data_IF_919372167239
#
_entry.id   IF_919372167239
#
_cell.length_a   1.000
_cell.length_b   1.000
_cell.length_c   1.000
_cell.angle_alpha   90.00
_cell.angle_beta   90.00
_cell.angle_gamma   90.00
#
_symmetry.space_group_name_H-M   'P 1'
#
loop_
_entity.id
_entity.type
_entity.pdbx_description
1 polymer ?
#
# COMPACT_ATOMS: atom_id res chain seq x y z
N UNK A 1 2.66 -25.90 11.85
CA UNK A 1 2.46 -24.38 11.97
C UNK A 1 1.96 -24.11 13.38
N UNK A 2 1.94 -23.92 14.17
CA UNK A 2 1.12 -23.69 15.32
C UNK A 2 0.03 -22.61 14.89
N UNK A 3 -1.44 -22.68 15.09
CA UNK A 3 -1.97 -21.37 14.68
C UNK A 3 -1.38 -19.71 15.60
N UNK A 4 -1.52 -19.75 16.47
CA UNK A 4 -0.58 -18.47 17.03
C UNK A 4 0.31 -18.38 16.21
N UNK A 5 1.18 -19.16 15.65
CA UNK A 5 2.49 -18.88 14.53
C UNK A 5 1.65 -18.57 13.48
N UNK A 6 0.96 -19.11 12.89
CA UNK A 6 0.30 -18.29 11.51
C UNK A 6 -0.32 -16.95 12.12
N UNK A 7 -1.09 -16.49 12.89
CA UNK A 7 -1.84 -15.70 13.14
C UNK A 7 -0.73 -14.27 13.89
N UNK A 8 0.24 -14.84 13.89
CA UNK A 8 1.66 -13.50 13.68
C UNK A 8 2.06 -13.32 12.82
N UNK A 9 2.35 -14.51 11.97
CA UNK A 9 3.08 -14.05 10.69
C UNK A 9 2.34 -13.71 9.72
N UNK A 10 0.75 -13.75 9.43
CA UNK A 10 0.00 -13.13 8.83
C UNK A 10 0.21 -11.39 8.91
N UNK A 11 0.22 -10.90 10.43
CA UNK A 11 0.49 -9.46 10.83
C UNK A 11 2.05 -9.33 10.24
N UNK A 12 2.94 -9.84 10.62
CA UNK A 12 4.44 -9.76 10.52
C UNK A 12 4.93 -9.33 8.98
N UNK A 13 4.19 -10.25 8.34
CA UNK A 13 4.72 -10.68 6.49
C UNK A 13 3.45 -9.18 6.08
N UNK A 14 2.40 -8.59 6.56
CA UNK A 14 1.41 -7.75 6.33
C UNK A 14 2.29 -6.22 6.41
N UNK A 15 3.44 -6.41 7.22
CA UNK A 15 4.02 -5.43 7.48
C UNK A 15 4.83 -4.73 6.04
N UNK A 16 5.80 -5.49 5.75
CA UNK A 16 6.76 -5.59 4.15
C UNK A 16 5.48 -5.23 3.34
N UNK A 17 4.83 -6.10 3.05
CA UNK A 17 3.75 -6.13 1.88
C UNK A 17 3.60 -4.71 1.52
N UNK A 18 2.87 -3.97 2.87
CA UNK A 18 2.41 -2.53 2.56
C UNK A 18 3.39 -1.67 2.66
N UNK A 19 4.75 -1.79 3.11
CA UNK A 19 5.63 -0.67 3.23
C UNK A 19 5.85 -0.74 1.80
N UNK A 20 5.98 -2.01 1.09
CA UNK A 20 6.84 -1.88 -0.45
C UNK A 20 5.25 -1.36 -1.09
N UNK A 21 4.45 -1.87 -0.93
CA UNK A 21 3.02 -1.12 -1.35
C UNK A 21 3.21 0.27 -1.78
N UNK A 22 3.02 0.56 -0.83
CA UNK A 22 2.97 2.16 -0.21
C UNK A 22 4.35 2.82 -0.95
N UNK A 23 5.23 2.60 -0.59
CA UNK A 23 6.52 2.97 -1.19
C UNK A 23 6.43 2.99 -2.80
N UNK A 24 6.44 1.89 -3.14
CA UNK A 24 6.21 2.22 -5.13
C UNK A 24 4.78 2.52 -5.50
N UNK A 25 3.75 2.88 -4.81
CA UNK A 25 2.80 3.46 -5.00
C UNK A 25 2.78 5.22 -4.86
N UNK A 26 3.60 5.51 -3.54
CA UNK A 26 3.53 7.17 -3.24
C UNK A 26 4.31 7.68 -3.21
N UNK A 27 5.83 7.06 -3.82
CA UNK A 27 7.01 7.86 -3.45
C UNK A 27 7.08 8.09 -4.78
N UNK A 28 7.74 9.85 -4.93
CA UNK A 28 8.11 10.48 -6.37
C UNK A 28 8.71 9.92 -7.40
N UNK A 29 10.14 8.46 -6.53
CA UNK A 29 10.83 8.02 -7.44
C UNK A 29 10.18 7.11 -8.13
N UNK A 30 9.25 6.58 -8.21
CA UNK A 30 8.53 6.06 -8.79
C UNK A 30 7.66 6.35 -9.45
N UNK A 31 7.17 7.81 -9.98
CA UNK A 31 6.88 8.56 -10.74
C UNK A 31 6.51 8.50 -11.87
N UNK A 32 7.82 8.38 -12.47
CA UNK A 32 8.35 8.64 -13.90
C UNK A 32 7.74 7.41 -14.56
N UNK A 33 8.09 5.93 -13.86
CA UNK A 33 7.91 4.55 -14.46
C UNK A 33 6.19 4.42 -13.86
N UNK A 34 5.23 5.42 -13.15
CA UNK A 34 3.45 5.05 -13.39
C UNK A 34 3.06 5.91 -14.49
N UNK A 35 4.25 7.13 -14.30
CA UNK A 35 3.08 7.88 -15.20
C UNK A 35 3.16 7.01 -16.75
N UNK A 36 4.56 6.53 -17.13
CA UNK A 36 4.54 6.22 -18.25
C UNK A 36 4.01 4.60 -18.20
N UNK A 37 3.15 3.87 -17.46
CA UNK A 37 2.28 3.09 -16.85
C UNK A 37 1.30 3.77 -17.29
N UNK A 38 0.26 4.68 -16.62
CA UNK A 38 -0.58 5.52 -17.07
C UNK A 38 -1.05 5.57 -18.25
N UNK A 39 0.32 6.57 -19.12
CA UNK A 39 -0.29 6.78 -20.05
C UNK A 39 -0.35 5.61 -21.04
N UNK A 40 0.24 4.49 -20.82
CA UNK A 40 0.10 2.90 -21.58
C UNK A 40 -0.90 2.67 -21.37
N UNK A 41 -1.26 2.63 -20.37
CA UNK A 41 -2.69 1.90 -20.03
C UNK A 41 -3.97 2.66 -20.92
N UNK A 42 -4.05 4.03 -20.61
CA UNK A 42 -4.97 4.96 -21.30
C UNK A 42 -4.65 4.40 -22.94
N UNK A 43 -3.41 4.13 -23.64
CA UNK A 43 -3.83 4.06 -25.13
C UNK A 43 -3.88 2.36 -25.35
N UNK A 44 -3.81 1.51 -23.74
CA UNK A 44 -3.91 0.23 -24.37
C UNK A 44 -4.84 -0.42 -25.56
N UNK A 45 -4.67 -1.09 -26.42
CA UNK A 45 -5.68 -1.39 -27.35
C UNK A 45 -6.51 -2.77 -26.80
N UNK A 46 -6.10 -3.16 -25.40
CA UNK A 46 -7.07 -4.37 -24.81
C UNK A 46 -7.33 -3.81 -23.13
N UNK A 47 -8.12 -4.23 -22.61
CA UNK A 47 -9.02 -4.06 -21.16
C UNK A 47 -7.65 -5.09 -20.96
N UNK A 48 -6.92 -6.08 -21.14
CA UNK A 48 -6.11 -6.77 -20.03
C UNK A 48 -4.89 -6.06 -19.99
N UNK A 49 -4.47 -5.09 -20.79
CA UNK A 49 -3.08 -4.34 -21.07
C UNK A 49 -3.51 -2.83 -19.98
N UNK A 50 -5.00 -2.81 -20.12
CA UNK A 50 -5.24 -1.92 -19.24
C UNK A 50 -5.21 -1.79 -18.21
N UNK A 51 -5.69 -2.85 -17.41
CA UNK A 51 -5.97 -3.47 -16.08
C UNK A 51 -4.30 -4.01 -15.54
N UNK A 52 -3.31 -4.50 -16.26
CA UNK A 52 -2.06 -4.69 -16.05
C UNK A 52 -1.28 -3.65 -15.42
N UNK A 53 -1.16 -2.41 -16.37
CA UNK A 53 -0.71 -1.31 -16.21
C UNK A 53 -1.02 -0.65 -14.81
N UNK A 54 -2.60 -0.20 -14.71
CA UNK A 54 -3.49 0.21 -13.63
C UNK A 54 -3.17 -0.33 -12.50
N UNK A 55 -2.64 -1.76 -12.45
CA UNK A 55 -2.36 -2.40 -11.14
C UNK A 55 -1.36 -1.79 -10.75
N UNK A 56 -0.08 -1.35 -11.12
CA UNK A 56 0.79 -0.63 -10.70
C UNK A 56 0.92 0.85 -10.18
N UNK A 57 -0.64 1.35 -10.13
CA UNK A 57 -0.66 2.87 -10.10
C UNK A 57 -2.21 3.19 -8.66
N UNK A 58 -2.33 2.01 -8.03
CA UNK A 58 -3.03 1.45 -6.70
C UNK A 58 -1.91 0.65 -5.96
N UNK A 59 -2.36 1.45 -4.35
CA UNK A 59 -1.41 0.17 -3.66
C UNK A 59 -2.63 -1.22 -3.19
N UNK A 60 -3.64 -1.00 -3.58
CA UNK A 60 -4.38 -2.38 -3.31
C UNK A 60 -4.35 -3.13 -3.97
N UNK A 61 -3.87 -3.34 -5.33
CA UNK A 61 -4.01 -3.69 -6.38
C UNK A 61 -2.51 -3.96 -6.67
N UNK A 62 -1.15 -3.59 -6.25
CA UNK A 62 -0.28 -3.62 -6.43
C UNK A 62 0.17 -4.87 -5.10
N UNK A 63 -0.19 -4.49 -4.01
CA UNK A 63 -0.21 -5.38 -2.46
C UNK A 63 -0.54 -6.94 -2.79
N UNK A 64 -1.57 -7.36 -4.15
CA UNK A 64 -1.37 -8.67 -3.97
C UNK A 64 -0.45 -8.88 -5.30
N UNK A 65 0.92 -8.41 -5.60
CA UNK A 65 1.80 -8.88 -6.56
C UNK A 65 2.86 -9.32 -5.37
N UNK A 66 2.90 -8.52 -4.65
CA UNK A 66 3.99 -8.54 -3.47
C UNK A 66 3.32 -9.46 -2.51
N UNK A 67 2.29 -9.66 -1.73
CA UNK A 67 1.43 -10.60 -0.97
C UNK A 67 1.84 -12.61 -1.67
N UNK A 68 1.61 -12.34 -3.56
CA UNK A 68 1.91 -13.52 -4.13
C UNK A 68 3.53 -14.07 -3.88
N UNK A 69 4.12 -12.84 -4.03
CA UNK A 69 5.68 -13.15 -3.76
C UNK A 69 6.12 -13.60 -2.81
N UNK A 70 5.49 -12.96 -1.52
CA UNK A 70 5.54 -13.23 -0.02
C UNK A 70 5.27 -14.96 -0.21
N UNK A 71 4.22 -15.15 -0.30
CA UNK A 71 3.77 -16.20 -0.20
C UNK A 71 4.59 -17.49 -0.46
N UNK A 72 4.78 -17.48 -1.87
CA UNK A 72 5.73 -18.26 -2.49
C UNK A 72 7.04 -18.29 -1.71
N UNK A 73 7.73 -17.30 -1.47
CA UNK A 73 8.87 -17.18 -0.63
C UNK A 73 9.19 -17.61 0.18
N UNK A 74 8.05 -17.36 1.68
CA UNK A 74 7.96 -18.06 2.78
C UNK A 74 7.46 -19.34 2.92
N UNK A 75 6.30 -19.81 1.64
CA UNK A 75 5.54 -21.27 1.80
C UNK A 75 4.51 -20.45 2.63
N UNK A 76 4.23 -19.71 2.71
CA UNK A 76 2.94 -19.41 4.14
C UNK A 76 1.64 -19.66 3.26
N UNK A 77 0.76 -20.82 4.81
CA UNK A 77 -0.27 -20.97 4.50
C UNK A 77 -1.10 -20.68 5.88
N UNK A 78 -2.40 -20.79 5.62
CA UNK A 78 -3.49 -20.03 6.73
C UNK A 78 -4.39 -20.78 7.20
N UNK A 79 -4.84 -21.59 7.85
CA UNK A 79 -5.62 -22.08 8.50
C UNK A 79 -5.51 -23.86 7.79
N UNK A 80 -4.77 -23.74 6.66
CA UNK A 80 -5.30 -25.14 5.65
C UNK A 80 -3.59 -25.47 5.52
N UNK A 81 -3.38 -26.70 5.61
CA UNK A 81 -2.38 -27.12 5.39
C UNK A 81 -1.91 -27.37 3.36
N UNK A 82 -3.30 -27.41 2.59
CA UNK A 82 -3.49 -27.81 1.46
C UNK A 82 -3.29 -26.65 0.73
N UNK A 83 -3.23 -26.74 -0.58
CA UNK A 83 -3.29 -25.31 -1.88
C UNK A 83 -4.22 -24.09 -1.10
N UNK A 84 -5.84 -24.43 -0.47
CA UNK A 84 -6.72 -23.55 -0.25
C UNK A 84 -5.73 -22.58 0.72
N UNK A 85 -5.25 -23.24 1.43
CA UNK A 85 -4.65 -22.30 2.77
C UNK A 85 -3.71 -20.94 1.84
N UNK A 86 -2.89 -21.02 0.84
CA UNK A 86 -2.51 -20.03 0.22
C UNK A 86 -3.73 -19.05 -0.16
N UNK A 87 -4.96 -19.82 -0.64
CA UNK A 87 -5.64 -18.83 -0.94
C UNK A 87 -6.45 -17.82 0.33
N UNK A 88 -6.93 -18.68 0.96
CA UNK A 88 -6.60 -17.95 2.33
C UNK A 88 -5.85 -17.02 2.82
N UNK A 89 -4.26 -17.42 2.64
CA UNK A 89 -3.23 -16.70 2.81
C UNK A 89 -2.96 -15.04 1.99
N UNK A 90 -3.58 -15.46 1.16
CA UNK A 90 -3.84 -14.36 -0.09
C UNK A 90 -4.66 -13.05 -0.04
N UNK A 91 -5.56 -13.32 0.56
CA UNK A 91 -6.84 -12.78 1.06
C UNK A 91 -6.95 -11.62 2.36
N UNK A 92 -6.08 -12.79 3.13
CA UNK A 92 -5.97 -12.32 4.57
C UNK A 92 -4.85 -11.55 4.25
N UNK A 93 -3.48 -11.96 3.78
CA UNK A 93 -2.44 -10.59 3.70
C UNK A 93 -2.66 -9.48 3.04
N UNK A 94 -3.50 -9.54 1.99
CA UNK A 94 -3.37 -8.34 0.92
C UNK A 94 -4.29 -7.50 2.36
N UNK A 95 -5.45 -7.88 2.47
CA UNK A 95 -6.16 -7.73 3.58
C UNK A 95 -5.72 -6.91 4.59
N UNK A 96 -4.89 -6.69 5.58
CA UNK A 96 -4.17 -6.70 6.94
C UNK A 96 -2.94 -5.50 6.37
N UNK A 97 -2.28 -5.78 5.14
CA UNK A 97 -1.52 -4.78 4.26
C UNK A 97 -2.37 -3.36 3.91
N UNK A 98 -3.51 -3.77 3.62
CA UNK A 98 -4.40 -2.31 2.96
C UNK A 98 -4.43 -1.63 4.23
N UNK A 99 -4.98 -2.32 5.49
CA UNK A 99 -5.42 -2.04 6.49
C UNK A 99 -3.91 -0.98 7.11
N UNK A 100 -2.69 -1.59 7.35
CA UNK A 100 -1.94 -0.83 7.34
C UNK A 100 -1.24 0.64 6.75
N UNK A 101 -1.63 0.36 5.19
CA UNK A 101 -1.84 1.58 4.38
C UNK A 101 -2.60 2.63 4.42
N UNK A 102 -3.85 1.80 4.83
CA UNK A 102 -5.07 2.88 5.01
C UNK A 102 -4.86 3.91 6.65
N UNK A 103 -4.42 2.94 7.46
CA UNK A 103 -3.70 3.47 8.75
C UNK A 103 -2.45 4.48 8.82
N UNK A 104 -1.61 4.32 7.55
CA UNK A 104 -0.79 5.22 7.73
C UNK A 104 -0.58 6.16 6.66
N UNK A 105 -1.21 6.40 5.64
CA UNK A 105 -2.57 7.52 5.20
C UNK A 105 -2.72 8.29 5.70
N UNK A 106 -3.70 7.78 6.58
CA UNK A 106 -4.56 8.96 7.84
C UNK A 106 -3.66 9.26 9.05
N UNK A 107 -2.70 8.67 9.18
CA UNK A 107 -1.87 9.47 10.27
C UNK A 107 -0.69 10.48 9.42
N UNK A 108 -0.55 9.86 7.60
CA UNK A 108 0.29 11.30 7.26
C UNK A 108 -0.47 12.49 6.96
N UNK A 109 -1.92 12.01 7.16
CA UNK A 109 -2.51 13.17 6.21
C UNK A 109 -2.86 14.25 8.02
N UNK A 110 -3.32 13.72 8.64
CA UNK A 110 -3.77 13.87 10.37
C UNK A 110 -1.77 15.24 10.94
N UNK A 111 -0.76 15.01 10.64
CA UNK A 111 0.32 15.39 10.26
C UNK A 111 0.06 16.68 9.28
N UNK A 112 0.05 16.51 7.64
CA UNK A 112 -0.16 17.72 7.19
C UNK A 112 -0.99 18.84 7.52
N UNK A 113 -2.37 18.19 7.95
CA UNK A 113 -3.35 19.10 8.58
C UNK A 113 -2.67 20.01 9.49
N UNK A 114 -2.24 19.39 10.52
CA UNK A 114 -1.29 20.11 11.79
C UNK A 114 -0.56 20.94 11.29
N UNK A 115 0.57 20.64 10.68
CA UNK A 115 1.36 21.91 9.61
C UNK A 115 1.02 22.88 9.03
N UNK A 116 -0.07 22.43 8.22
CA UNK A 116 -0.73 23.34 7.77
C UNK A 116 -1.46 24.58 8.64
N UNK A 117 -1.96 24.04 10.04
CA UNK A 117 -2.76 24.85 10.76
C UNK A 117 -1.33 25.91 11.55
N UNK A 118 -0.82 25.49 12.20
CA UNK A 118 0.85 26.10 12.71
C UNK A 118 0.72 26.78 11.57
N UNK A 119 1.30 26.98 10.40
CA UNK A 119 1.98 27.91 9.62
C UNK A 119 0.94 28.83 8.81
N UNK A 120 -0.74 28.68 9.55
CA UNK A 120 -1.53 29.80 9.18
C UNK A 120 -1.74 30.65 10.59
N UNK A 121 -1.83 30.27 11.91
CA UNK A 121 -1.33 30.69 13.09
C UNK A 121 -0.16 31.70 13.08
N UNK A 122 1.15 31.27 12.60
CA UNK A 122 2.36 31.99 12.22
C UNK A 122 2.32 32.98 11.00
N UNK A 123 1.37 32.74 10.19
CA UNK A 123 1.12 33.93 9.64
C UNK A 123 0.84 34.82 9.95
N UNK A 124 -0.70 34.87 10.40
CA UNK A 124 -1.56 35.63 11.18
C UNK A 124 -1.04 36.07 12.62
N UNK A 125 -0.31 35.93 13.61
CA UNK A 125 0.71 36.49 14.17
C UNK A 125 1.51 37.71 13.64
N UNK A 126 2.39 37.00 12.63
CA UNK A 126 3.28 38.05 11.80
C UNK A 126 2.80 39.39 11.34
N UNK A 127 1.17 39.41 10.69
CA UNK A 127 0.45 40.12 10.14
C UNK A 127 0.40 41.11 11.25
N UNK A 128 -0.03 40.54 12.38
CA UNK A 128 -0.61 41.64 13.58
C UNK A 128 0.77 42.39 14.14
N UNK A 129 1.90 41.48 14.13
CA UNK A 129 3.48 42.25 14.54
C UNK A 129 3.72 43.27 13.76
N UNK A 130 2.98 43.33 12.68
CA UNK A 130 3.96 44.15 11.56
C UNK A 130 3.16 45.25 11.26
N UNK A 131 2.35 45.62 12.01
CA UNK A 131 0.84 46.50 11.77
C UNK A 131 0.85 47.43 13.11
#
# INVERSE_FOLDING_TARGET
MDITNQIIWLFVLAIPISCISWSVTHEEIFREPREWCVKNAANGRTILVRKAFYLFTCEYCFSHYVTVFFIFFCDYKLLMEDWRGYIIAGFSLVFVANLYMSLFGLLRQAIKKEKVEIKKIEKEEENISGS
#
